data_IF_670482358684
#
_entry.id   IF_670482358684
#
_cell.length_a   1.000
_cell.length_b   1.000
_cell.length_c   1.000
_cell.angle_alpha   90.00
_cell.angle_beta   90.00
_cell.angle_gamma   90.00
#
_symmetry.space_group_name_H-M   'P 1'
#
loop_
_entity.id
_entity.type
_entity.pdbx_description
1 polymer ?
#
# COMPACT_ATOMS: atom_id res chain seq x y z
N UNK A 1 20.39 -6.52 83.58
CA UNK A 1 21.38 -5.41 84.05
C UNK A 1 22.44 -5.61 83.14
N UNK A 2 22.78 -4.26 82.77
CA UNK A 2 24.00 -3.86 82.29
C UNK A 2 25.01 -3.71 83.71
N UNK A 3 26.35 -3.77 83.46
CA UNK A 3 27.35 -2.76 82.81
C UNK A 3 27.95 -3.39 81.59
N UNK A 4 28.94 -3.16 80.79
CA UNK A 4 30.22 -1.50 80.34
C UNK A 4 31.29 -2.31 80.74
N UNK A 5 32.29 -1.82 79.43
CA UNK A 5 33.24 -1.36 78.93
C UNK A 5 34.81 -2.49 79.74
N UNK A 6 36.13 -2.35 78.76
CA UNK A 6 36.34 -1.82 77.91
C UNK A 6 37.77 -2.42 77.29
N UNK A 7 38.23 -1.92 76.42
CA UNK A 7 39.47 -2.03 75.92
C UNK A 7 40.49 -2.66 74.66
N UNK A 8 40.78 -2.08 73.56
CA UNK A 8 41.88 -2.28 72.78
C UNK A 8 42.59 -2.90 72.09
N UNK A 9 42.53 -2.62 71.38
CA UNK A 9 43.73 -2.07 70.28
C UNK A 9 44.98 -3.57 69.95
N UNK A 10 44.75 -3.76 68.70
CA UNK A 10 46.30 -3.60 68.20
C UNK A 10 46.75 -4.90 66.94
N UNK A 11 46.67 -4.41 65.73
CA UNK A 11 47.79 -4.94 64.60
C UNK A 11 47.65 -6.70 64.03
N UNK A 12 47.25 -7.11 63.20
CA UNK A 12 48.15 -7.67 62.54
C UNK A 12 47.73 -7.95 61.21
N UNK A 13 48.48 -7.44 59.70
CA UNK A 13 48.72 -7.50 58.43
C UNK A 13 48.87 -8.79 58.01
N UNK A 14 47.57 -8.87 56.70
CA UNK A 14 47.93 -9.01 55.15
C UNK A 14 47.64 -8.87 54.19
N UNK A 15 48.28 -7.95 53.61
CA UNK A 15 48.31 -8.08 51.88
C UNK A 15 46.80 -7.36 51.51
N UNK A 16 47.03 -6.58 50.79
CA UNK A 16 46.24 -5.43 49.77
C UNK A 16 46.15 -5.82 48.01
N UNK A 17 45.30 -5.61 47.21
CA UNK A 17 46.24 -5.70 45.63
C UNK A 17 46.07 -4.37 45.34
N UNK A 18 47.48 -3.94 44.46
CA UNK A 18 48.42 -3.16 44.10
C UNK A 18 46.84 -2.35 43.07
N UNK A 19 46.13 -1.10 43.61
CA UNK A 19 45.71 0.00 42.79
C UNK A 19 46.83 1.24 42.16
N UNK A 20 46.74 0.84 40.27
CA UNK A 20 47.58 1.95 39.37
C UNK A 20 46.71 3.53 39.77
N UNK A 21 47.34 3.99 40.40
CA UNK A 21 46.89 5.97 40.74
C UNK A 21 47.40 6.75 39.36
N UNK A 22 46.60 7.01 38.91
CA UNK A 22 46.72 8.38 37.49
C UNK A 22 45.26 8.80 37.06
N UNK A 23 44.26 9.02 38.13
CA UNK A 23 43.30 10.13 37.79
C UNK A 23 43.51 11.10 37.52
N UNK A 24 43.12 11.59 36.37
CA UNK A 24 43.46 12.49 35.13
C UNK A 24 42.97 14.37 36.67
N UNK A 25 43.28 14.88 36.76
CA UNK A 25 42.79 16.23 37.30
C UNK A 25 41.97 16.75 37.14
N UNK A 26 41.04 16.85 37.71
CA UNK A 26 39.65 17.76 37.71
C UNK A 26 39.71 18.80 36.57
N UNK A 27 40.93 19.60 35.97
CA UNK A 27 41.33 20.61 35.29
C UNK A 27 41.43 19.73 33.90
N UNK A 28 42.07 18.64 33.91
CA UNK A 28 42.20 18.10 32.70
C UNK A 28 41.32 17.13 32.15
N UNK A 29 39.99 16.72 32.83
CA UNK A 29 38.51 16.00 32.99
C UNK A 29 37.90 17.37 31.81
N UNK A 30 37.84 18.40 32.71
CA UNK A 30 37.35 19.77 32.02
C UNK A 30 37.74 20.02 30.89
N UNK A 31 38.76 20.31 30.39
CA UNK A 31 39.62 20.36 29.20
C UNK A 31 39.32 19.36 28.32
N UNK A 32 38.98 18.21 28.89
CA UNK A 32 38.76 16.86 27.76
C UNK A 32 37.38 17.36 27.22
N UNK A 33 36.59 17.52 28.48
CA UNK A 33 35.28 17.51 28.19
C UNK A 33 34.53 18.42 26.98
N UNK A 34 35.41 19.68 27.41
CA UNK A 34 35.48 20.97 26.62
C UNK A 34 35.87 20.73 25.64
N UNK A 35 37.05 20.16 25.25
CA UNK A 35 37.59 19.54 23.60
C UNK A 35 36.62 18.64 23.36
N UNK A 36 35.65 17.70 23.38
CA UNK A 36 34.93 16.90 23.27
C UNK A 36 33.79 17.81 22.84
N UNK A 37 32.92 18.65 23.69
CA UNK A 37 32.05 19.65 23.48
C UNK A 37 32.15 20.35 22.33
N UNK A 38 33.34 21.02 21.74
CA UNK A 38 33.71 21.75 20.54
C UNK A 38 33.72 21.08 19.64
N UNK A 39 34.40 19.90 19.63
CA UNK A 39 34.41 18.80 18.30
C UNK A 39 32.98 18.26 18.05
N UNK A 40 32.12 17.88 18.75
CA UNK A 40 30.94 18.12 18.60
C UNK A 40 29.78 18.97 18.22
N UNK A 41 30.35 20.31 18.42
CA UNK A 41 29.95 21.52 17.99
C UNK A 41 30.19 21.69 16.66
N UNK A 42 31.16 21.17 16.59
CA UNK A 42 32.08 21.94 14.70
C UNK A 42 31.44 20.44 13.90
N UNK A 43 31.22 19.53 14.84
CA UNK A 43 30.61 18.41 13.99
C UNK A 43 29.09 18.70 13.27
N UNK A 44 28.48 19.06 14.16
CA UNK A 44 26.81 19.63 13.93
C UNK A 44 27.03 20.76 13.32
N UNK A 45 28.16 21.71 13.20
CA UNK A 45 28.12 23.19 12.41
C UNK A 45 28.62 22.95 10.80
N UNK A 46 29.41 22.09 10.91
CA UNK A 46 29.93 21.08 9.34
C UNK A 46 28.50 20.49 8.85
N UNK A 47 28.00 19.69 9.70
CA UNK A 47 26.36 18.95 9.55
C UNK A 47 25.39 19.64 8.71
N UNK A 48 24.91 21.13 9.74
CA UNK A 48 24.22 21.80 9.17
C UNK A 48 24.68 22.84 7.94
N UNK A 49 26.03 22.94 8.19
CA UNK A 49 26.62 23.91 6.79
C UNK A 49 26.53 22.69 5.47
N UNK A 50 26.61 21.54 5.30
CA UNK A 50 26.49 20.71 4.69
C UNK A 50 25.03 20.36 3.85
N UNK A 51 24.22 20.66 4.85
CA UNK A 51 22.51 20.63 4.85
C UNK A 51 22.19 21.94 4.16
N UNK A 52 22.76 23.04 4.32
CA UNK A 52 22.99 25.16 3.73
C UNK A 52 23.26 24.95 2.20
N UNK A 53 24.47 24.39 2.36
CA UNK A 53 25.16 24.00 0.38
C UNK A 53 24.53 22.84 -0.01
N UNK A 54 24.08 22.14 0.23
CA UNK A 54 23.59 21.24 -0.96
C UNK A 54 22.36 22.43 -1.87
N UNK A 55 22.79 21.99 -3.12
CA UNK A 55 22.49 23.27 -4.09
C UNK A 55 21.14 23.47 -3.60
N UNK A 56 21.02 24.83 -3.41
CA UNK A 56 19.64 25.76 -3.38
C UNK A 56 18.89 26.16 -5.07
N UNK A 57 18.84 24.83 -5.30
CA UNK A 57 18.19 25.31 -6.83
C UNK A 57 17.15 26.98 -5.97
N UNK A 58 17.25 27.77 -6.62
CA UNK A 58 16.39 29.16 -6.61
C UNK A 58 14.77 28.27 -7.01
N UNK A 59 13.91 29.11 -5.84
CA UNK A 59 12.74 28.69 -6.26
C UNK A 59 12.01 30.11 -7.44
N UNK A 60 12.61 29.29 -9.03
CA UNK A 60 11.60 29.79 -9.98
C UNK A 60 10.53 29.58 -9.38
N UNK A 61 9.97 31.08 -10.22
CA UNK A 61 8.13 31.44 -10.41
C UNK A 61 7.78 29.79 -10.54
N UNK A 62 6.52 29.49 -9.87
CA UNK A 62 5.42 28.96 -10.68
C UNK A 62 5.09 28.59 -12.36
N UNK A 63 5.77 27.94 -12.69
CA UNK A 63 5.24 28.13 -14.42
C UNK A 63 6.25 26.67 -14.79
N UNK A 64 5.60 25.35 -14.28
CA UNK A 64 6.40 24.10 -14.90
C UNK A 64 5.24 23.20 -14.84
N UNK A 65 4.62 22.99 -16.20
CA UNK A 65 3.65 22.56 -16.51
C UNK A 65 4.16 21.12 -16.90
N UNK A 66 3.39 19.69 -15.56
CA UNK A 66 3.56 18.79 -15.94
C UNK A 66 3.34 18.76 -17.65
N UNK A 67 4.05 18.14 -18.11
CA UNK A 67 3.60 18.06 -19.85
C UNK A 67 2.25 17.36 -19.72
N UNK A 68 0.84 17.95 -19.65
CA UNK A 68 -0.34 17.01 -20.07
C UNK A 68 0.07 16.49 -20.97
N UNK A 69 -0.21 14.40 -20.88
CA UNK A 69 -0.17 13.64 -21.74
C UNK A 69 -0.15 13.74 -23.39
N UNK A 70 1.07 14.69 -24.01
CA UNK A 70 1.06 15.26 -24.73
C UNK A 70 0.38 14.72 -26.26
N UNK A 71 -0.70 15.70 -26.43
CA UNK A 71 -1.78 14.94 -27.83
C UNK A 71 -0.88 15.23 -28.51
N UNK A 72 -0.27 14.27 -29.13
CA UNK A 72 0.34 14.18 -30.75
C UNK A 72 -0.71 14.54 -31.96
N UNK A 73 0.15 15.52 -32.59
CA UNK A 73 -0.82 15.69 -33.72
C UNK A 73 -0.81 14.18 -34.87
N UNK A 74 -2.41 14.32 -35.13
CA UNK A 74 -2.38 13.29 -36.05
C UNK A 74 -1.98 12.92 -37.26
N UNK A 75 -2.03 11.74 -37.10
CA UNK A 75 -1.41 10.90 -38.70
C UNK A 75 -1.77 10.89 -39.82
N UNK A 76 -1.85 11.95 -40.22
CA UNK A 76 -2.25 11.83 -42.09
C UNK A 76 -1.89 10.70 -42.75
N UNK A 77 -2.88 9.42 -42.52
CA UNK A 77 -1.96 8.61 -43.83
C UNK A 77 -3.41 7.31 -43.39
N UNK A 78 -4.37 6.80 -44.26
CA UNK A 78 -4.88 5.66 -45.06
C UNK A 78 -5.75 4.82 -43.61
N UNK A 79 -6.94 4.56 -44.08
CA UNK A 79 -8.01 4.32 -43.92
C UNK A 79 -7.41 2.35 -44.50
N UNK A 80 -7.07 1.48 -43.75
CA UNK A 80 -7.25 0.27 -44.38
C UNK A 80 -8.90 -0.77 -43.50
N UNK A 81 -9.86 -0.27 -44.20
CA UNK A 81 -11.04 -1.25 -44.16
C UNK A 81 -10.61 -2.95 -43.56
N UNK A 82 -10.40 -3.41 -42.41
CA UNK A 82 -10.84 -4.51 -42.12
C UNK A 82 -11.53 -4.33 -40.83
N UNK A 83 -11.76 -5.58 -40.59
CA UNK A 83 -12.38 -6.15 -39.27
C UNK A 83 -10.64 -6.20 -38.30
N UNK A 84 -10.54 -5.04 -37.39
CA UNK A 84 -9.15 -5.56 -36.87
C UNK A 84 -8.66 -4.44 -36.01
N UNK A 85 -8.40 -4.14 -34.93
CA UNK A 85 -7.63 -3.30 -34.25
C UNK A 85 -7.06 -1.95 -34.82
N UNK A 86 -8.17 -0.82 -34.22
CA UNK A 86 -7.88 0.77 -33.90
C UNK A 86 -6.92 1.12 -33.26
N UNK A 87 -5.23 0.75 -33.34
CA UNK A 87 -4.26 0.88 -32.71
C UNK A 87 -4.13 2.55 -31.58
N UNK A 88 -4.44 3.20 -32.60
CA UNK A 88 -4.28 4.80 -32.54
C UNK A 88 -5.57 4.86 -31.28
N UNK A 89 -6.78 4.85 -31.49
CA UNK A 89 -8.60 4.77 -30.67
C UNK A 89 -7.78 4.14 -29.42
N UNK A 90 -7.23 2.97 -29.45
CA UNK A 90 -6.84 2.34 -27.99
C UNK A 90 -6.06 2.94 -27.34
N UNK A 91 -4.95 3.51 -27.59
CA UNK A 91 -3.46 4.32 -27.29
C UNK A 91 -3.84 5.67 -26.46
N UNK A 92 -4.98 6.24 -27.35
CA UNK A 92 -5.46 7.44 -27.18
C UNK A 92 -6.27 7.27 -25.71
N UNK A 93 -7.58 6.17 -25.96
CA UNK A 93 -8.22 5.93 -25.08
C UNK A 93 -7.50 5.96 -23.32
N UNK A 94 -6.02 4.62 -23.43
CA UNK A 94 -5.33 4.60 -22.89
C UNK A 94 -4.72 5.66 -21.63
N UNK A 95 -4.24 6.29 -22.88
CA UNK A 95 -3.62 7.60 -22.49
C UNK A 95 -4.43 8.62 -21.53
N UNK A 96 -6.08 8.65 -22.07
CA UNK A 96 -6.54 9.28 -21.37
C UNK A 96 -7.14 8.88 -20.03
N UNK A 97 -7.41 7.84 -20.00
CA UNK A 97 -7.37 7.01 -18.72
C UNK A 97 -6.28 6.79 -17.87
N UNK A 98 -5.03 6.97 -18.03
CA UNK A 98 -4.09 6.94 -17.20
C UNK A 98 -3.46 8.02 -16.82
N UNK A 99 -3.44 9.37 -17.60
CA UNK A 99 -4.15 11.23 -17.75
C UNK A 99 -4.61 11.03 -16.37
N UNK A 100 -5.96 10.58 -16.08
CA UNK A 100 -7.29 11.00 -15.26
C UNK A 100 -6.81 10.08 -14.00
N UNK A 101 -6.10 8.84 -14.26
CA UNK A 101 -6.09 7.91 -12.98
C UNK A 101 -5.04 7.87 -11.90
N UNK A 102 -3.79 8.10 -13.07
CA UNK A 102 -2.67 8.90 -11.97
C UNK A 102 -2.61 9.76 -10.63
N UNK A 103 -3.45 11.23 -10.90
CA UNK A 103 -3.25 12.20 -9.86
C UNK A 103 -4.66 11.70 -8.89
N UNK A 104 -5.18 11.22 -9.62
CA UNK A 104 -6.59 10.85 -8.24
C UNK A 104 -6.18 9.40 -7.54
N UNK A 105 -5.79 8.10 -8.13
CA UNK A 105 -5.21 7.23 -7.38
C UNK A 105 -4.08 7.64 -6.71
N UNK A 106 -2.73 8.50 -7.25
CA UNK A 106 -1.65 8.95 -6.09
C UNK A 106 -1.78 10.06 -5.99
N UNK A 107 -1.92 10.87 -5.59
CA UNK A 107 -2.14 12.64 -5.23
C UNK A 107 -0.89 12.94 -4.74
N UNK A 108 0.01 12.42 -4.53
CA UNK A 108 0.95 12.85 -3.65
C UNK A 108 2.21 12.24 -4.22
N UNK A 109 2.24 11.99 -4.99
CA UNK A 109 3.22 11.04 -5.71
C UNK A 109 3.69 12.11 -7.06
N UNK A 110 5.03 11.95 -7.23
CA UNK A 110 5.56 12.30 -8.20
C UNK A 110 5.62 11.43 -9.38
N UNK A 111 5.68 12.00 -10.86
CA UNK A 111 5.63 10.50 -11.78
C UNK A 111 6.02 11.48 -13.23
N UNK A 112 6.66 10.83 -14.04
CA UNK A 112 7.67 11.01 -15.65
C UNK A 112 7.87 9.92 -16.40
N UNK A 113 6.76 10.36 -17.64
CA UNK A 113 7.02 9.47 -18.59
C UNK A 113 8.16 9.68 -19.08
N UNK A 114 8.82 8.56 -19.64
CA UNK A 114 10.33 8.54 -20.53
C UNK A 114 9.89 8.65 -21.83
N UNK A 115 10.95 9.73 -22.66
CA UNK A 115 10.63 9.69 -23.65
C UNK A 115 10.23 8.53 -24.72
N UNK A 116 9.47 8.67 -25.63
CA UNK A 116 9.30 7.27 -27.00
C UNK A 116 11.09 7.39 -27.31
N UNK A 117 11.35 6.05 -27.48
CA UNK A 117 12.68 6.17 -27.97
C UNK A 117 12.08 6.15 -29.86
N UNK A 118 12.20 6.93 -30.60
CA UNK A 118 12.17 7.18 -32.48
C UNK A 118 13.35 6.47 -32.45
N UNK A 119 13.31 5.23 -33.62
CA UNK A 119 14.58 4.60 -33.87
C UNK A 119 15.73 5.40 -34.44
N UNK A 120 16.62 4.84 -33.64
CA UNK A 120 18.11 5.04 -33.97
C UNK A 120 18.33 4.21 -35.23
N UNK A 121 19.16 4.80 -35.95
CA UNK A 121 19.78 4.58 -37.06
C UNK A 121 20.66 3.41 -36.80
N UNK A 122 20.21 2.03 -37.88
CA UNK A 122 20.67 0.86 -37.75
C UNK A 122 22.57 1.60 -37.83
N UNK A 123 23.11 1.77 -36.94
CA UNK A 123 24.50 1.93 -36.92
C UNK A 123 25.17 0.48 -36.96
N UNK A 124 25.68 0.54 -38.28
CA UNK A 124 26.57 -0.80 -38.75
C UNK A 124 27.46 -1.58 -37.61
N UNK A 125 27.56 -2.56 -37.19
CA UNK A 125 28.52 -3.48 -37.20
C UNK A 125 30.13 -2.97 -37.03
N UNK A 126 30.45 -2.65 -35.67
CA UNK A 126 31.86 -2.97 -35.02
C UNK A 126 31.69 -2.88 -33.63
N UNK A 127 31.10 -4.25 -33.11
CA UNK A 127 31.74 -3.98 -30.88
C UNK A 127 33.77 -3.67 -30.98
N UNK A 128 33.56 -2.59 -29.94
CA UNK A 128 34.88 -2.55 -28.89
C UNK A 128 34.90 -3.88 -28.41
N UNK A 129 36.07 -4.30 -28.61
CA UNK A 129 36.31 -5.72 -27.58
C UNK A 129 36.55 -5.24 -26.33
N UNK A 130 35.80 -5.66 -24.94
CA UNK A 130 36.08 -5.59 -23.52
C UNK A 130 34.93 -5.61 -23.24
N UNK A 131 33.72 -5.51 -23.12
CA UNK A 131 32.32 -5.81 -21.69
C UNK A 131 31.77 -6.91 -21.87
N UNK A 132 32.10 -7.80 -20.89
CA UNK A 132 31.13 -8.60 -19.77
C UNK A 132 30.07 -8.11 -20.20
N UNK A 133 29.17 -8.76 -20.88
CA UNK A 133 27.67 -8.81 -20.42
C UNK A 133 27.95 -9.94 -19.42
N UNK A 134 26.63 -9.70 -18.52
CA UNK A 134 26.19 -10.19 -17.78
C UNK A 134 25.54 -11.78 -18.28
N UNK A 135 25.85 -12.66 -17.53
CA UNK A 135 24.98 -13.93 -18.24
C UNK A 135 23.71 -13.91 -17.45
N UNK A 136 22.48 -14.24 -18.42
CA UNK A 136 20.94 -14.34 -17.64
C UNK A 136 21.15 -16.09 -17.69
N UNK A 137 20.90 -16.34 -16.82
CA UNK A 137 20.34 -18.03 -16.35
C UNK A 137 19.11 -18.08 -17.08
N UNK A 138 19.58 -19.29 -17.72
CA UNK A 138 18.17 -20.34 -17.96
C UNK A 138 17.06 -20.11 -17.33
N UNK A 139 15.85 -19.77 -18.02
CA UNK A 139 14.74 -19.55 -17.78
C UNK A 139 13.61 -20.70 -16.79
N UNK A 140 12.90 -20.39 -15.65
CA UNK A 140 12.60 -21.78 -15.06
C UNK A 140 11.10 -21.44 -15.58
N UNK A 141 10.23 -22.51 -15.47
CA UNK A 141 9.03 -22.99 -16.14
C UNK A 141 8.16 -22.07 -15.54
N UNK A 142 8.08 -21.11 -14.70
CA UNK A 142 6.89 -19.97 -14.24
C UNK A 142 7.80 -18.77 -14.73
N UNK A 143 8.77 -18.56 -15.45
CA UNK A 143 9.27 -17.31 -16.15
C UNK A 143 8.71 -17.78 -17.42
N UNK A 144 8.53 -18.89 -17.95
CA UNK A 144 7.61 -18.49 -19.56
C UNK A 144 6.51 -17.78 -19.31
N UNK A 145 5.45 -18.32 -18.47
CA UNK A 145 4.18 -17.40 -18.52
C UNK A 145 4.34 -15.74 -18.16
N UNK A 146 5.12 -15.53 -18.28
CA UNK A 146 5.66 -13.95 -18.34
C UNK A 146 6.10 -13.42 -19.83
N UNK A 147 7.04 -14.17 -20.41
CA UNK A 147 7.54 -14.38 -21.69
C UNK A 147 6.06 -12.92 -22.58
N UNK A 148 6.26 -11.63 -22.22
CA UNK A 148 5.45 -10.69 -22.84
C UNK A 148 6.36 -10.31 -24.31
N UNK A 149 5.46 -9.87 -25.12
CA UNK A 149 6.07 -9.36 -26.12
C UNK A 149 5.88 -8.13 -26.24
N UNK A 150 6.98 -7.11 -26.09
CA UNK A 150 6.62 -5.75 -25.88
C UNK A 150 6.36 -5.05 -27.42
N UNK A 151 5.66 -3.81 -27.36
CA UNK A 151 5.60 -3.04 -28.51
C UNK A 151 6.46 -2.57 -28.77
N UNK A 152 7.02 -1.82 -30.35
CA UNK A 152 7.60 -1.54 -30.71
C UNK A 152 8.24 -0.41 -29.57
N UNK A 153 9.53 0.46 -29.32
CA UNK A 153 10.20 1.26 -28.74
C UNK A 153 9.41 2.26 -28.99
N UNK A 154 9.09 2.95 -30.14
CA UNK A 154 8.19 3.85 -30.42
C UNK A 154 7.07 3.98 -29.73
N UNK A 155 6.27 3.07 -29.47
CA UNK A 155 4.99 2.75 -29.24
C UNK A 155 4.56 2.75 -27.32
N UNK A 156 6.38 1.72 -26.83
CA UNK A 156 5.91 1.88 -25.43
C UNK A 156 6.55 3.28 -24.39
N UNK A 157 5.16 3.12 -23.65
CA UNK A 157 4.94 4.35 -22.96
C UNK A 157 5.46 3.48 -21.77
N UNK A 158 6.44 4.16 -21.27
CA UNK A 158 7.53 3.84 -20.08
C UNK A 158 7.02 5.20 -18.50
N UNK A 159 6.56 4.67 -17.29
CA UNK A 159 6.06 6.06 -16.68
C UNK A 159 6.75 5.41 -15.24
N UNK A 160 7.72 6.24 -14.49
CA UNK A 160 8.49 6.07 -13.22
C UNK A 160 7.57 7.12 -12.29
N UNK A 161 6.86 5.94 -11.30
CA UNK A 161 6.48 6.82 -9.99
C UNK A 161 6.83 6.79 -8.93
N UNK A 162 7.11 8.05 -8.18
CA UNK A 162 8.28 8.06 -7.10
C UNK A 162 7.54 8.81 -5.87
N UNK A 163 7.57 8.74 -4.82
CA UNK A 163 7.87 9.40 -3.42
C UNK A 163 5.88 8.77 -2.79
N UNK A 164 4.97 9.58 -1.67
CA UNK A 164 4.62 8.69 -1.26
C UNK A 164 3.02 7.98 -1.63
N UNK A 165 2.81 7.31 -1.70
CA UNK A 165 1.92 6.39 -2.53
C UNK A 165 1.69 5.32 -2.24
N UNK A 166 0.73 4.34 -3.11
CA UNK A 166 0.32 2.91 -2.66
C UNK A 166 0.16 2.63 -3.78
N UNK A 167 0.86 2.09 -4.67
CA UNK A 167 1.00 1.28 -5.92
C UNK A 167 -0.03 0.49 -6.51
N UNK A 168 -0.71 -0.56 -5.92
CA UNK A 168 -1.85 -0.91 -5.93
C UNK A 168 -2.74 -0.27 -6.30
N UNK A 169 -3.22 0.79 -6.07
CA UNK A 169 -3.95 2.08 -5.96
C UNK A 169 -4.62 2.32 -7.76
N UNK A 170 -3.09 2.40 -8.17
CA UNK A 170 -2.85 2.38 -9.86
C UNK A 170 -3.61 1.50 -10.46
N UNK A 171 -3.15 0.54 -10.25
CA UNK A 171 -3.73 -0.87 -10.62
C UNK A 171 -5.45 -1.29 -10.23
N UNK A 172 -5.46 -1.09 -9.39
CA UNK A 172 -7.01 -1.27 -8.96
C UNK A 172 -7.96 -0.19 -9.77
N UNK A 173 -7.46 1.56 -10.14
CA UNK A 173 -8.31 2.50 -10.91
C UNK A 173 -7.96 2.64 -12.34
N UNK A 174 -6.84 1.92 -12.67
CA UNK A 174 -7.09 0.97 -14.12
C UNK A 174 -8.09 0.20 -14.49
N UNK A 175 -8.03 -1.01 -14.04
CA UNK A 175 -9.14 -1.97 -14.15
C UNK A 175 -10.78 -1.69 -13.63
N UNK A 176 -11.00 -0.73 -13.03
CA UNK A 176 -12.14 -0.13 -12.86
C UNK A 176 -12.29 0.95 -14.13
N UNK A 177 -11.08 1.80 -14.47
CA UNK A 177 -11.71 2.45 -15.42
C UNK A 177 -11.61 2.01 -17.11
N UNK A 178 -10.48 0.98 -16.87
CA UNK A 178 -11.19 -0.24 -18.43
C UNK A 178 -12.83 -0.43 -18.59
N UNK A 179 -13.13 -1.18 -17.31
CA UNK A 179 -14.35 -1.44 -17.51
C UNK A 179 -15.35 -0.16 -17.86
N UNK A 180 -15.21 1.03 -17.21
CA UNK A 180 -15.94 2.13 -17.54
C UNK A 180 -16.07 2.46 -19.16
N UNK A 181 -14.49 2.65 -19.60
CA UNK A 181 -14.14 2.79 -20.51
C UNK A 181 -14.50 1.48 -22.01
N UNK A 182 -15.21 0.38 -21.62
CA UNK A 182 -15.47 -0.37 -22.42
C UNK A 182 -15.92 -0.17 -23.70
N UNK A 183 -16.78 0.55 -24.35
CA UNK A 183 -17.28 0.97 -25.39
C UNK A 183 -16.61 1.45 -26.28
N UNK A 184 -15.46 2.50 -26.00
CA UNK A 184 -14.69 3.11 -26.76
C UNK A 184 -13.61 1.86 -27.22
N UNK A 185 -13.00 1.12 -26.28
CA UNK A 185 -11.96 0.02 -26.47
C UNK A 185 -12.44 -1.21 -27.40
N UNK A 186 -13.74 -1.61 -27.13
CA UNK A 186 -14.22 -2.46 -27.83
C UNK A 186 -14.47 -2.23 -29.59
N UNK A 187 -14.90 -0.76 -29.80
CA UNK A 187 -14.90 0.00 -30.70
C UNK A 187 -12.99 0.39 -31.62
N UNK A 188 -11.97 -0.20 -30.65
CA UNK A 188 -10.95 -0.23 -31.16
C UNK A 188 -10.75 -1.37 -31.39
N UNK A 189 -11.27 -2.92 -31.31
CA UNK A 189 -11.36 -3.77 -31.67
C UNK A 189 -9.74 -4.16 -30.62
N UNK A 190 -9.58 -3.52 -29.45
CA UNK A 190 -8.79 -4.33 -28.47
C UNK A 190 -9.29 -4.81 -27.15
N UNK A 191 -8.25 -6.08 -26.63
CA UNK A 191 -8.45 -6.83 -25.75
C UNK A 191 -7.49 -5.98 -25.07
N UNK A 192 -7.80 -5.69 -23.48
CA UNK A 192 -7.42 -4.88 -22.81
C UNK A 192 -6.91 -5.94 -21.11
N UNK A 193 -5.22 -5.88 -20.85
CA UNK A 193 -5.22 -6.50 -19.29
C UNK A 193 -4.02 -6.07 -18.81
N UNK A 194 -4.38 -6.19 -17.61
CA UNK A 194 -3.73 -4.99 -16.46
C UNK A 194 -2.92 -6.40 -15.86
N UNK A 195 -1.80 -6.40 -15.54
CA UNK A 195 -1.07 -7.30 -14.63
C UNK A 195 0.47 -6.62 -13.99
N UNK A 196 0.19 -7.07 -12.89
CA UNK A 196 1.79 -6.89 -12.26
C UNK A 196 2.64 -7.89 -12.64
N UNK A 197 3.96 -7.84 -12.87
CA UNK A 197 4.72 -8.66 -13.20
C UNK A 197 6.09 -8.83 -11.79
N UNK A 198 7.07 -10.23 -11.79
CA UNK A 198 7.62 -10.80 -10.91
C UNK A 198 8.70 -9.53 -10.79
N UNK A 199 9.14 -8.62 -11.44
CA UNK A 199 10.14 -7.32 -11.39
C UNK A 199 9.23 -6.06 -10.52
N UNK A 200 7.85 -5.96 -10.08
CA UNK A 200 7.10 -5.26 -9.51
C UNK A 200 6.67 -3.75 -10.37
N UNK A 201 6.47 -3.87 -11.45
CA UNK A 201 6.14 -3.38 -12.39
C UNK A 201 4.66 -3.57 -12.75
N UNK A 202 4.00 -2.53 -13.14
CA UNK A 202 2.33 -2.59 -13.23
C UNK A 202 2.48 -2.40 -15.44
N UNK A 203 1.88 -3.86 -15.93
CA UNK A 203 2.21 -3.33 -17.48
C UNK A 203 0.72 -3.34 -17.87
N UNK A 204 0.33 -2.62 -18.93
CA UNK A 204 -1.04 -2.22 -19.42
C UNK A 204 -0.70 -2.78 -21.08
N UNK A 205 -1.40 -4.32 -21.41
CA UNK A 205 -1.66 -5.17 -22.64
C UNK A 205 -2.49 -5.10 -23.41
N UNK A 206 -2.26 -4.38 -24.51
CA UNK A 206 -3.44 -4.32 -26.00
C UNK A 206 -3.15 -5.58 -26.73
N UNK A 207 -4.12 -6.40 -26.66
CA UNK A 207 -4.25 -7.82 -27.58
C UNK A 207 -2.51 -8.68 -27.35
N UNK A 208 -2.59 -8.88 -25.69
CA UNK A 208 -1.38 -9.60 -25.50
C UNK A 208 0.17 -8.84 -25.71
N UNK A 209 0.20 -7.70 -26.48
CA UNK A 209 1.10 -6.71 -26.42
C UNK A 209 1.53 -5.51 -25.54
N UNK A 210 2.51 -5.50 -24.91
CA UNK A 210 2.62 -4.44 -23.52
C UNK A 210 3.12 -3.15 -24.35
N UNK A 211 1.91 -2.25 -24.18
CA UNK A 211 2.07 -0.84 -24.39
C UNK A 211 2.97 -0.22 -22.97
N UNK A 212 2.25 -0.40 -22.42
CA UNK A 212 2.53 0.60 -20.89
C UNK A 212 3.18 -0.04 -19.75
N UNK A 213 4.30 0.23 -19.46
CA UNK A 213 5.24 -0.43 -17.94
C UNK A 213 5.09 1.15 -17.25
N UNK A 214 4.58 0.83 -16.17
CA UNK A 214 4.70 1.67 -14.52
C UNK A 214 5.14 1.16 -13.60
N UNK A 215 6.30 1.90 -13.60
CA UNK A 215 7.80 1.35 -12.84
C UNK A 215 7.42 2.01 -11.45
N UNK A 216 8.17 1.37 -9.89
CA UNK A 216 7.46 2.01 -9.01
C UNK A 216 9.39 1.97 -8.03
N UNK A 217 10.57 2.47 -8.07
CA UNK A 217 11.68 2.09 -7.44
C UNK A 217 11.48 2.31 -6.53
N UNK A 218 12.05 1.13 -5.67
CA UNK A 218 12.20 1.01 -4.20
C UNK A 218 11.00 0.16 -3.55
N UNK A 219 9.75 -0.35 -4.83
CA UNK A 219 8.83 -1.16 -4.00
C UNK A 219 8.67 -2.44 -4.99
N UNK A 220 9.82 -2.87 -5.59
CA UNK A 220 9.62 -4.23 -6.36
C UNK A 220 9.18 -5.67 -5.31
N UNK A 221 9.60 -5.56 -4.43
CA UNK A 221 9.81 -6.84 -3.25
C UNK A 221 8.37 -6.81 -2.72
N UNK A 222 7.27 -5.55 -2.70
CA UNK A 222 5.94 -5.74 -2.47
C UNK A 222 5.27 -5.60 -3.50
N UNK A 223 5.89 -5.35 -4.63
CA UNK A 223 5.05 -5.78 -5.53
C UNK A 223 4.68 -6.74 -6.47
N UNK A 224 6.30 -7.23 -6.46
CA UNK A 224 6.39 -8.75 -7.10
C UNK A 224 5.55 -9.76 -6.33
N UNK A 225 4.75 -9.51 -5.43
CA UNK A 225 3.78 -10.67 -4.96
C UNK A 225 2.41 -10.77 -5.75
N UNK A 226 2.18 -9.72 -6.05
CA UNK A 226 0.85 -9.46 -7.16
C UNK A 226 1.24 -10.41 -8.69
N UNK A 227 2.16 -10.79 -9.10
CA UNK A 227 2.27 -11.00 -10.10
C UNK A 227 1.73 -12.70 -9.85
N UNK A 228 1.89 -13.25 -8.79
CA UNK A 228 1.62 -14.51 -8.50
C UNK A 228 0.40 -14.64 -8.31
N UNK A 229 0.03 -15.99 -8.57
CA UNK A 229 -1.48 -16.22 -8.19
C UNK A 229 -2.12 -16.20 -6.61
N UNK A 230 -2.81 -16.21 -6.37
CA UNK A 230 -3.54 -15.86 -4.85
C UNK A 230 -3.90 -17.68 -4.68
N UNK A 231 -2.61 -18.18 -3.50
CA UNK A 231 -2.73 -19.33 -3.21
C UNK A 231 -4.65 -19.79 -3.20
N UNK A 232 -5.11 -21.07 -3.49
CA UNK A 232 -6.50 -21.49 -3.47
C UNK A 232 -6.74 -21.37 -2.08
N UNK A 233 -6.26 -21.13 -0.77
CA UNK A 233 -6.48 -20.97 0.25
C UNK A 233 -5.97 -20.03 1.21
N UNK A 234 -6.83 -18.69 0.85
CA UNK A 234 -5.88 -17.44 1.70
C UNK A 234 -6.92 -16.31 2.72
N UNK A 235 -5.62 -16.73 3.58
CA UNK A 235 -5.74 -15.76 4.96
C UNK A 235 -5.28 -14.48 4.59
N UNK A 236 -6.39 -13.60 5.00
CA UNK A 236 -5.71 -12.33 5.36
C UNK A 236 -6.13 -11.65 6.87
N UNK A 237 -5.39 -11.07 7.56
CA UNK A 237 -4.91 -10.67 8.81
C UNK A 237 -5.05 -9.10 8.71
N UNK A 238 -6.03 -8.35 9.26
CA UNK A 238 -6.37 -7.23 9.63
C UNK A 238 -5.83 -6.18 11.36
N UNK A 239 -5.32 -5.82 11.33
CA UNK A 239 -5.27 -5.06 13.07
C UNK A 239 -5.70 -3.48 12.78
N UNK A 240 -6.58 -3.08 13.54
CA UNK A 240 -7.47 -2.15 13.68
C UNK A 240 -6.89 -1.32 14.62
N UNK A 241 -7.14 -0.29 14.67
CA UNK A 241 -6.65 0.91 15.67
C UNK A 241 -5.22 1.16 15.96
N UNK A 242 -4.32 0.90 14.84
CA UNK A 242 -3.20 1.11 14.99
C UNK A 242 -2.40 2.77 14.73
N UNK A 243 -1.16 3.18 14.97
CA UNK A 243 -1.05 4.32 15.40
C UNK A 243 -1.27 5.21 16.32
N UNK A 244 -1.97 5.16 17.62
CA UNK A 244 -1.31 4.99 18.68
C UNK A 244 0.16 4.89 19.78
N UNK A 245 0.42 3.51 19.41
CA UNK A 245 1.70 3.42 19.88
C UNK A 245 2.50 2.58 18.64
N UNK A 246 3.96 2.68 18.63
CA UNK A 246 4.41 2.32 17.81
C UNK A 246 5.15 0.94 17.76
N UNK A 247 5.31 0.78 19.26
CA UNK A 247 5.81 -0.63 19.68
C UNK A 247 4.92 -1.75 18.91
N UNK A 248 3.56 -1.74 18.83
CA UNK A 248 2.17 -2.49 18.38
C UNK A 248 2.69 -2.45 17.14
N UNK A 249 2.88 -1.55 16.29
CA UNK A 249 3.25 -1.40 14.85
C UNK A 249 4.81 -2.49 14.50
N UNK A 250 5.68 -2.46 15.46
CA UNK A 250 7.04 -3.06 15.20
C UNK A 250 6.81 -4.75 15.22
N UNK A 251 6.03 -4.71 16.33
CA UNK A 251 5.87 -6.06 17.07
C UNK A 251 4.87 -6.82 16.10
N UNK A 252 4.09 -5.98 15.27
CA UNK A 252 3.41 -6.93 14.27
C UNK A 252 4.20 -7.04 12.61
N UNK A 253 5.05 -5.94 12.80
CA UNK A 253 6.08 -5.95 11.54
C UNK A 253 7.13 -7.40 12.07
N UNK A 254 7.38 -7.76 13.03
CA UNK A 254 8.07 -8.64 13.51
C UNK A 254 7.54 -10.21 13.41
N UNK A 255 6.15 -10.39 12.59
CA UNK A 255 5.69 -11.30 12.94
C UNK A 255 6.32 -12.15 11.31
N UNK A 256 5.98 -13.50 11.14
CA UNK A 256 6.75 -14.31 10.38
C UNK A 256 6.29 -14.43 9.39
N UNK A 257 4.58 -13.98 9.21
CA UNK A 257 3.22 -13.98 8.07
C UNK A 257 3.24 -12.21 7.98
N UNK A 258 2.37 -11.91 7.28
CA UNK A 258 2.10 -10.62 6.80
C UNK A 258 1.05 -9.96 7.36
N UNK A 259 0.60 -8.89 7.83
CA UNK A 259 -0.32 -8.80 8.80
C UNK A 259 -0.69 -7.38 7.77
N UNK A 260 -2.22 -6.67 7.66
CA UNK A 260 -2.84 -4.90 7.52
C UNK A 260 -2.34 -4.36 8.51
N UNK A 261 -1.84 -3.40 8.35
CA UNK A 261 -2.20 -2.15 9.36
C UNK A 261 -3.36 -1.29 9.03
N UNK A 262 -4.53 -1.15 10.08
CA UNK A 262 -5.45 0.11 9.65
C UNK A 262 -5.20 0.59 10.77
N UNK A 263 -4.84 1.80 9.89
CA UNK A 263 -4.13 2.92 10.52
C UNK A 263 -4.90 4.08 11.00
N UNK A 264 -5.76 4.73 12.16
CA UNK A 264 -6.31 6.03 12.36
C UNK A 264 -5.51 7.38 11.59
N UNK A 265 -6.36 7.87 11.18
CA UNK A 265 -5.94 9.13 10.31
C UNK A 265 -4.75 9.68 11.76
N UNK A 266 -5.34 10.40 12.67
CA UNK A 266 -5.25 11.53 13.67
C UNK A 266 -4.55 11.03 14.93
N UNK A 267 -4.23 9.54 14.97
CA UNK A 267 -3.86 9.35 15.95
C UNK A 267 -1.94 9.77 16.44
N UNK A 268 -1.49 10.03 17.15
CA UNK A 268 -0.49 10.73 17.65
C UNK A 268 1.22 10.14 16.66
N UNK A 269 0.87 8.64 16.10
CA UNK A 269 2.09 7.68 15.50
C UNK A 269 1.62 7.58 14.16
N UNK A 270 0.64 7.85 13.44
CA UNK A 270 -0.52 7.30 11.80
C UNK A 270 0.78 7.45 11.12
N UNK A 271 1.90 8.67 10.90
CA UNK A 271 2.70 8.66 9.77
C UNK A 271 3.93 7.62 9.96
N UNK A 272 3.98 7.46 11.37
CA UNK A 272 5.84 7.17 11.67
C UNK A 272 4.54 5.31 11.34
N UNK A 273 3.85 5.24 11.85
CA UNK A 273 3.62 3.00 11.74
C UNK A 273 3.39 3.10 10.36
N UNK A 274 2.56 4.36 9.62
CA UNK A 274 2.86 4.18 8.00
C UNK A 274 3.99 3.71 7.47
N UNK A 275 5.22 4.38 7.83
CA UNK A 275 6.43 4.52 7.77
C UNK A 275 7.04 2.61 7.98
N UNK A 276 6.88 2.09 9.15
CA UNK A 276 7.34 1.13 9.95
C UNK A 276 6.53 -0.05 8.92
N UNK A 277 5.16 0.47 8.37
CA UNK A 277 4.35 -0.33 7.10
C UNK A 277 5.22 -0.41 6.30
N UNK A 278 5.24 0.59 5.47
CA UNK A 278 6.25 0.52 4.51
C UNK A 278 7.95 -0.11 4.27
N UNK A 279 8.35 0.11 5.59
CA UNK A 279 9.76 -0.76 5.40
C UNK A 279 10.11 -2.02 5.76
N UNK A 280 8.50 -2.76 6.47
CA UNK A 280 8.17 -3.71 6.56
C UNK A 280 7.16 -5.03 5.10
N UNK A 281 7.52 -3.80 4.50
CA UNK A 281 6.22 -4.07 3.02
C UNK A 281 5.05 -4.58 3.01
N UNK A 282 4.49 -4.31 4.72
CA UNK A 282 3.13 -4.23 4.92
C UNK A 282 2.20 -3.55 4.54
N UNK A 283 1.12 -3.72 4.44
CA UNK A 283 -0.49 -2.79 3.53
C UNK A 283 -0.72 -1.90 4.94
N UNK A 284 -1.49 -1.15 4.54
CA UNK A 284 -1.90 -0.43 5.30
C UNK A 284 -3.51 0.29 4.83
N UNK A 285 -4.78 0.30 5.84
CA UNK A 285 -6.08 0.86 5.53
C UNK A 285 -6.21 2.16 6.64
N UNK A 286 -6.62 3.17 5.87
CA UNK A 286 -7.69 4.26 6.78
C UNK A 286 -8.36 3.58 7.58
N UNK A 287 -7.99 3.61 8.76
CA UNK A 287 -8.83 3.10 9.75
C UNK A 287 -10.02 4.23 9.72
N UNK A 288 -10.96 4.67 9.58
CA UNK A 288 -11.97 5.85 8.87
C UNK A 288 -12.86 5.71 10.47
N UNK A 289 -12.61 6.79 11.33
CA UNK A 289 -13.85 7.12 12.27
C UNK A 289 -15.32 7.05 11.75
N UNK A 290 -16.22 6.56 12.57
CA UNK A 290 -17.75 6.38 11.89
C UNK A 290 -18.60 7.00 12.76
N UNK A 291 -19.23 7.41 12.74
CA UNK A 291 -20.33 7.45 13.93
C UNK A 291 -21.39 6.12 14.56
N UNK A 292 -21.32 5.68 15.61
CA UNK A 292 -21.55 4.70 16.16
C UNK A 292 -23.32 5.10 16.27
N UNK A 293 -23.98 3.74 17.05
CA UNK A 293 -25.43 4.09 17.54
C UNK A 293 -25.01 4.41 19.20
N UNK A 294 -26.06 4.82 19.42
CA UNK A 294 -26.26 4.76 21.24
C UNK A 294 -26.10 3.42 22.04
N UNK A 295 -25.24 3.35 22.94
CA UNK A 295 -25.43 2.47 23.84
C UNK A 295 -26.20 2.41 24.92
N UNK A 296 -27.42 1.68 25.15
CA UNK A 296 -28.72 2.07 26.26
C UNK A 296 -27.95 2.11 27.36
N UNK A 297 -26.95 2.65 28.12
CA UNK A 297 -26.38 2.85 29.60
C UNK A 297 -25.30 3.84 29.43
N UNK A 298 -24.56 4.13 28.19
CA UNK A 298 -23.42 5.34 27.98
C UNK A 298 -23.79 6.29 26.76
N UNK A 299 -24.50 6.81 26.27
CA UNK A 299 -24.72 7.57 25.59
C UNK A 299 -24.06 6.96 23.60
N UNK A 300 -24.09 8.15 22.90
CA UNK A 300 -23.45 7.88 21.97
C UNK A 300 -21.79 8.19 21.78
N UNK A 301 -21.22 6.46 21.94
CA UNK A 301 -19.60 6.45 22.23
C UNK A 301 -19.11 7.91 21.31
N UNK A 302 -18.17 7.99 21.72
CA UNK A 302 -17.40 8.85 20.43
C UNK A 302 -16.26 8.59 19.67
N UNK A 303 -16.60 8.34 18.37
CA UNK A 303 -15.56 8.02 17.67
C UNK A 303 -14.24 8.40 17.59
N UNK A 304 -14.18 9.71 18.11
CA UNK A 304 -12.96 10.65 17.86
C UNK A 304 -12.52 11.47 16.90
N UNK A 305 -11.32 12.34 16.28
CA UNK A 305 -11.15 12.81 15.75
C UNK A 305 -11.41 12.65 14.24
N UNK A 306 -12.12 13.64 13.30
CA UNK A 306 -11.89 13.02 11.28
C UNK A 306 -13.29 11.96 11.59
N UNK A 307 -13.56 11.99 12.43
CA UNK A 307 -14.80 11.08 12.38
C UNK A 307 -16.24 11.80 11.14
N UNK A 308 -16.79 10.61 10.45
CA UNK A 308 -17.90 10.76 9.67
C UNK A 308 -18.87 10.40 10.72
N UNK A 309 -19.83 11.65 10.56
CA UNK A 309 -21.16 11.39 11.20
C UNK A 309 -22.17 11.43 10.06
N UNK A 310 -23.59 10.65 10.67
CA UNK A 310 -24.68 10.82 9.72
C UNK A 310 -25.25 12.48 9.78
N UNK A 311 -25.17 13.49 10.88
CA UNK A 311 -25.31 14.91 10.19
C UNK A 311 -24.74 15.50 9.32
N UNK A 312 -23.54 15.01 9.00
CA UNK A 312 -22.81 15.97 8.00
C UNK A 312 -23.27 15.97 6.66
N UNK A 313 -23.28 17.09 5.35
CA UNK A 313 -23.46 17.21 4.00
C UNK A 313 -22.57 16.26 3.48
N UNK A 314 -22.89 15.82 2.10
CA UNK A 314 -21.64 15.38 1.20
C UNK A 314 -20.45 15.93 1.25
N UNK A 315 -20.39 17.27 1.38
CA UNK A 315 -19.17 18.13 1.10
C UNK A 315 -18.63 17.99 2.44
N UNK A 316 -19.02 18.05 3.52
CA UNK A 316 -18.46 18.28 5.13
C UNK A 316 -17.85 16.91 4.95
N UNK A 317 -18.66 15.45 4.90
CA UNK A 317 -18.15 13.86 4.09
C UNK A 317 -16.71 14.42 3.55
N UNK A 318 -17.03 14.80 2.26
CA UNK A 318 -15.92 15.11 1.40
C UNK A 318 -14.61 15.58 2.15
N UNK A 319 -14.84 16.61 2.95
CA UNK A 319 -13.68 17.51 3.42
C UNK A 319 -12.74 16.53 4.06
N UNK A 320 -13.32 15.99 5.77
CA UNK A 320 -13.18 15.80 6.71
C UNK A 320 -12.30 13.85 5.79
N UNK A 321 -12.79 13.41 4.73
CA UNK A 321 -12.04 12.07 4.04
C UNK A 321 -10.89 12.55 3.20
N UNK A 322 -10.73 13.59 2.78
CA UNK A 322 -9.40 13.89 2.31
C UNK A 322 -8.57 14.73 2.98
N UNK A 323 -8.85 15.19 4.04
CA UNK A 323 -7.92 15.28 5.14
C UNK A 323 -7.23 14.29 5.57
N UNK A 324 -8.18 13.37 6.23
CA UNK A 324 -7.57 11.65 6.69
C UNK A 324 -6.97 11.06 5.60
N UNK A 325 -7.26 11.09 4.51
CA UNK A 325 -6.73 10.18 3.32
C UNK A 325 -5.06 11.01 2.97
N UNK A 326 -4.98 12.59 3.19
CA UNK A 326 -3.86 13.10 2.96
C UNK A 326 -2.59 12.77 3.92
N UNK A 327 -3.41 12.39 4.88
CA UNK A 327 -2.05 11.81 6.07
C UNK A 327 -1.70 10.87 5.90
N UNK A 328 -2.45 9.72 5.35
CA UNK A 328 -1.84 8.32 4.83
C UNK A 328 -1.92 7.88 3.66
N UNK A 329 -0.74 9.02 2.69
CA UNK A 329 -1.25 8.60 1.06
C UNK A 329 -0.48 6.87 0.79
N UNK A 330 -0.38 5.99 1.28
CA UNK A 330 0.15 5.10 1.36
C UNK A 330 -0.92 3.73 1.65
N UNK A 331 -1.86 4.38 2.01
CA UNK A 331 -3.36 3.76 2.34
C UNK A 331 -3.59 2.58 0.92
N UNK A 332 -4.03 1.35 1.06
CA UNK A 332 -4.24 0.58 -0.52
C UNK A 332 -5.77 0.70 -0.18
N UNK A 333 -6.78 1.44 0.53
CA UNK A 333 -8.03 1.00 0.88
C UNK A 333 -8.96 2.03 2.18
N UNK A 334 -10.13 1.42 2.70
CA UNK A 334 -10.54 2.17 3.97
C UNK A 334 -11.21 0.98 4.76
N UNK A 335 -10.97 1.15 5.87
CA UNK A 335 -11.89 0.34 6.71
C UNK A 335 -12.48 1.30 7.86
N UNK A 336 -13.83 0.80 8.31
CA UNK A 336 -14.86 1.72 9.49
C UNK A 336 -14.23 1.31 10.89
N UNK A 337 -13.75 2.28 11.43
CA UNK A 337 -13.39 2.19 12.99
C UNK A 337 -14.81 2.79 13.50
N UNK A 338 -15.56 1.86 14.40
CA UNK A 338 -17.17 1.87 14.86
C UNK A 338 -18.28 1.86 13.39
N UNK A 339 -18.34 2.93 13.62
CA UNK A 339 -19.45 3.01 12.23
C UNK A 339 -21.17 2.31 12.45
N UNK A 340 -21.58 2.34 13.55
CA UNK A 340 -22.60 1.31 13.44
C UNK A 340 -24.07 1.98 13.18
N UNK A 341 -24.37 3.81 13.35
CA UNK A 341 -24.68 3.79 12.52
C UNK A 341 -24.67 4.98 11.28
N UNK A 342 -23.55 5.19 11.05
CA UNK A 342 -23.27 5.75 9.34
C UNK A 342 -23.20 4.23 8.60
N UNK A 343 -22.60 3.16 9.18
CA UNK A 343 -22.28 2.14 8.05
C UNK A 343 -24.11 1.14 7.97
N UNK A 344 -25.37 1.54 8.64
CA UNK A 344 -26.14 1.32 8.75
C UNK A 344 -27.00 2.15 7.17
N UNK A 345 -26.55 3.54 6.78
CA UNK A 345 -27.46 3.85 6.16
C UNK A 345 -26.73 3.60 4.29
N UNK A 346 -27.50 3.20 4.11
CA UNK A 346 -27.13 2.93 2.40
C UNK A 346 -27.14 4.01 1.36
N UNK A 347 -27.54 5.21 2.10
CA UNK A 347 -27.34 6.90 1.13
C UNK A 347 -25.86 7.18 1.77
N UNK A 348 -25.60 7.18 2.93
CA UNK A 348 -24.29 7.62 3.13
C UNK A 348 -23.02 6.82 2.69
N UNK A 349 -23.69 5.67 2.72
CA UNK A 349 -22.48 4.65 2.30
C UNK A 349 -22.43 4.75 0.80
N UNK A 350 -23.09 5.18 0.04
CA UNK A 350 -23.12 5.46 -1.40
C UNK A 350 -22.67 6.41 -1.89
N UNK A 351 -23.21 7.51 -0.64
CA UNK A 351 -22.18 8.72 -0.62
C UNK A 351 -20.61 8.71 -0.66
N UNK A 352 -20.44 7.92 0.22
CA UNK A 352 -18.84 7.88 0.43
C UNK A 352 -18.25 7.06 -0.28
N UNK A 353 -18.60 6.14 -1.16
CA UNK A 353 -17.92 5.02 -2.00
C UNK A 353 -18.15 6.24 -3.08
N UNK A 354 -18.72 7.03 -3.77
CA UNK A 354 -18.40 7.42 -5.02
C UNK A 354 -17.40 8.62 -4.86
N UNK A 355 -17.52 9.22 -3.39
CA UNK A 355 -16.14 10.12 -3.25
C UNK A 355 -14.94 9.18 -3.85
N UNK A 356 -14.63 7.90 -3.75
CA UNK A 356 -13.72 6.85 -3.66
C UNK A 356 -13.64 6.37 -4.79
N UNK A 357 -14.50 6.51 -5.81
CA UNK A 357 -14.19 6.55 -7.40
C UNK A 357 -13.33 6.93 -8.12
N UNK A 358 -12.38 6.08 -8.76
CA UNK A 358 -11.35 6.48 -9.37
C UNK A 358 -10.25 6.25 -8.35
N UNK A 359 -10.05 6.49 -7.46
CA UNK A 359 -8.57 6.93 -6.97
C UNK A 359 -8.08 4.94 -6.56
N UNK A 360 -9.00 4.20 -6.83
CA UNK A 360 -8.22 2.58 -6.71
C UNK A 360 -8.11 2.05 -5.15
N UNK A 361 -9.17 2.81 -4.31
CA UNK A 361 -9.15 2.47 -3.26
C UNK A 361 -10.35 1.15 -2.61
N UNK A 362 -9.82 0.30 -1.99
CA UNK A 362 -10.76 -0.75 -1.57
C UNK A 362 -11.23 -0.56 -0.46
N UNK A 363 -12.45 -1.17 -0.18
CA UNK A 363 -13.37 -0.42 0.88
C UNK A 363 -13.32 -2.50 1.78
N UNK A 364 -13.06 -1.76 3.05
CA UNK A 364 -13.35 -3.39 3.88
C UNK A 364 -13.90 -2.86 5.19
N UNK A 365 -15.29 -3.28 5.17
CA UNK A 365 -16.30 -3.42 5.86
C UNK A 365 -15.69 -4.14 7.53
N UNK A 366 -15.71 -3.32 8.43
CA UNK A 366 -15.63 -4.21 9.60
C UNK A 366 -16.63 -4.58 10.29
N UNK A 367 -18.03 -4.74 9.64
CA UNK A 367 -19.07 -5.55 10.32
C UNK A 367 -19.94 -5.24 12.00
N UNK A 368 -19.63 -3.54 11.80
CA UNK A 368 -20.33 -2.94 13.62
C UNK A 368 -21.60 -3.68 13.88
N UNK A 369 -22.35 -4.29 12.75
CA UNK A 369 -23.71 -4.14 12.86
C UNK A 369 -24.13 -5.33 12.24
N UNK A 370 -25.63 -5.83 12.62
CA UNK A 370 -25.85 -7.50 11.69
C UNK A 370 -26.10 -7.35 10.52
N UNK A 371 -26.48 -5.80 9.67
CA UNK A 371 -26.94 -5.96 8.41
C UNK A 371 -26.24 -4.47 8.14
N UNK A 372 -24.55 -4.53 7.65
CA UNK A 372 -23.96 -3.22 7.41
C UNK A 372 -24.03 -2.87 6.08
N UNK A 373 -23.89 -1.47 5.37
CA UNK A 373 -24.22 -1.15 3.93
C UNK A 373 -22.87 -1.19 3.09
N UNK A 374 -21.77 -0.94 3.69
CA UNK A 374 -20.62 -0.25 3.27
C UNK A 374 -19.75 -1.25 2.43
N UNK A 375 -19.81 -1.90 2.51
CA UNK A 375 -19.12 -3.25 1.89
C UNK A 375 -20.54 -3.36 0.53
N UNK A 376 -21.59 -3.55 0.75
CA UNK A 376 -22.71 -3.35 -0.27
C UNK A 376 -22.55 -2.19 -1.14
N UNK A 377 -22.37 -0.61 -1.11
CA UNK A 377 -22.38 0.41 -1.39
C UNK A 377 -21.14 0.52 -2.33
N UNK A 378 -19.93 0.20 -1.87
CA UNK A 378 -18.38 -0.42 -2.48
C UNK A 378 -18.50 -0.43 -3.79
N UNK A 379 -19.30 -1.91 -3.49
CA UNK A 379 -19.31 -2.88 -4.97
C UNK A 379 -19.71 -2.26 -5.96
N UNK A 380 -21.28 -1.58 -5.22
CA UNK A 380 -22.06 -0.89 -6.73
C UNK A 380 -21.72 -0.06 -7.07
N UNK A 381 -20.48 0.72 -5.82
CA UNK A 381 -19.40 1.90 -7.10
C UNK A 381 -18.38 1.65 -7.75
N UNK A 382 -18.20 0.26 -7.79
CA UNK A 382 -17.42 -0.58 -9.12
C UNK A 382 -16.39 -0.83 -7.87
N UNK A 383 -15.74 -0.61 -7.47
CA UNK A 383 -14.90 -0.54 -6.13
C UNK A 383 -14.73 -1.81 -5.35
N UNK A 384 -13.03 -2.65 -5.07
CA UNK A 384 -13.17 -3.61 -4.48
C UNK A 384 -13.81 -3.53 -3.56
N UNK A 385 -14.81 -3.96 -2.77
CA UNK A 385 -15.49 -3.73 -1.61
C UNK A 385 -15.76 -5.25 -0.93
N UNK A 386 -15.32 -5.41 0.30
CA UNK A 386 -15.47 -6.89 1.45
C UNK A 386 -15.61 -6.54 2.66
N UNK A 387 -15.96 -7.72 3.31
CA UNK A 387 -16.79 -7.77 4.71
C UNK A 387 -15.75 -8.35 5.52
N UNK A 388 -15.48 -7.89 6.79
CA UNK A 388 -15.21 -9.12 7.98
C UNK A 388 -15.25 -10.26 7.85
N UNK A 389 -14.66 -11.28 7.79
CA UNK A 389 -15.09 -12.72 8.11
C UNK A 389 -15.22 -13.14 9.42
N UNK A 390 -14.47 -13.01 9.92
CA UNK A 390 -13.44 -13.08 11.45
C UNK A 390 -13.08 -12.06 12.14
N UNK A 391 -14.17 -12.12 13.50
CA UNK A 391 -13.30 -11.43 14.92
C UNK A 391 -12.64 -11.85 15.56
N UNK A 392 -11.27 -11.08 15.98
CA UNK A 392 -9.86 -12.37 16.34
C UNK A 392 -10.44 -11.85 17.97
N UNK A 393 -10.82 -10.62 18.35
CA UNK A 393 -10.20 -10.64 20.22
C UNK A 393 -12.05 -10.26 20.19
N UNK A 394 -12.93 -10.45 20.13
CA UNK A 394 -14.09 -10.05 21.07
C UNK A 394 -13.87 -10.60 22.35
N UNK A 395 -13.12 -11.46 23.15
CA UNK A 395 -12.58 -11.27 24.64
C UNK A 395 -11.38 -11.80 24.46
N UNK A 396 -10.61 -10.57 25.14
CA UNK A 396 -9.39 -10.17 25.43
C UNK A 396 -8.91 -11.49 26.16
N UNK A 397 -8.46 -12.47 25.60
CA UNK A 397 -8.02 -13.82 26.13
C UNK A 397 -6.96 -14.39 24.78
N UNK A 398 -5.64 -14.78 25.21
CA UNK A 398 -4.71 -15.13 24.27
C UNK A 398 -5.45 -16.86 23.67
N UNK A 399 -6.15 -17.51 24.45
CA UNK A 399 -6.72 -18.74 24.45
C UNK A 399 -7.77 -18.78 23.35
N UNK A 400 -8.74 -17.65 23.47
CA UNK A 400 -9.55 -17.40 22.92
C UNK A 400 -9.37 -16.88 21.34
N UNK A 401 -8.59 -15.96 21.44
CA UNK A 401 -8.08 -15.46 20.03
C UNK A 401 -7.30 -16.51 19.24
N UNK A 402 -6.64 -17.58 19.74
CA UNK A 402 -6.17 -18.39 19.07
C UNK A 402 -6.77 -19.82 17.96
N UNK A 403 -8.35 -19.73 19.15
CA UNK A 403 -9.32 -19.88 18.48
C UNK A 403 -10.03 -19.79 17.74
N UNK A 404 -10.06 -18.22 17.65
CA UNK A 404 -10.66 -17.47 16.33
C UNK A 404 -10.22 -17.41 15.53
N UNK A 405 -8.44 -17.67 15.14
CA UNK A 405 -7.79 -17.60 14.50
C UNK A 405 -7.46 -19.05 13.66
N UNK A 406 -7.82 -20.14 14.51
CA UNK A 406 -7.95 -21.56 13.83
C UNK A 406 -9.40 -21.21 13.38
N UNK A 407 -10.84 -20.68 13.78
CA UNK A 407 -11.55 -20.60 12.86
C UNK A 407 -11.49 -19.60 11.36
N UNK A 408 -10.39 -18.80 11.74
CA UNK A 408 -10.82 -17.83 10.23
C UNK A 408 -9.83 -19.00 9.09
N UNK A 409 -8.59 -19.70 9.57
CA UNK A 409 -8.27 -20.97 8.57
C UNK A 409 -9.60 -21.93 8.16
N UNK A 410 -10.12 -22.24 9.31
CA UNK A 410 -11.16 -23.18 8.94
C UNK A 410 -11.86 -22.54 7.78
N UNK A 411 -12.13 -20.96 7.83
CA UNK A 411 -13.27 -20.92 7.34
C UNK A 411 -12.54 -20.63 5.94
N UNK A 412 -11.72 -20.41 5.68
CA UNK A 412 -10.91 -20.28 4.58
C UNK A 412 -10.77 -21.14 3.50
N UNK A 413 -10.78 -22.67 4.26
CA UNK A 413 -10.82 -23.81 3.71
C UNK A 413 -12.36 -24.14 3.42
N UNK A 414 -13.04 -23.73 3.64
CA UNK A 414 -14.41 -24.00 2.76
C UNK A 414 -15.23 -22.52 2.12
N UNK A 415 -14.07 -21.75 1.90
CA UNK A 415 -14.89 -20.79 0.92
C UNK A 415 -13.84 -20.33 0.17
N UNK A 416 -12.44 -20.29 0.38
CA UNK A 416 -11.11 -20.22 -0.29
C UNK A 416 -10.57 -18.54 0.59
N UNK A 417 -11.23 -17.70 0.36
CA UNK A 417 -10.30 -16.98 0.92
C UNK A 417 -11.29 -16.15 2.71
N UNK A 418 -10.56 -16.05 3.60
CA UNK A 418 -11.08 -15.39 4.38
C UNK A 418 -10.30 -13.90 5.07
N UNK A 419 -10.89 -13.09 5.47
CA UNK A 419 -10.46 -11.93 5.96
C UNK A 419 -10.58 -11.91 7.63
N UNK A 420 -9.36 -11.90 8.62
CA UNK A 420 -9.67 -11.76 10.03
C UNK A 420 -9.38 -9.97 10.61
N UNK A 421 -10.28 -9.85 10.93
CA UNK A 421 -9.84 -8.54 12.01
C UNK A 421 -9.96 -8.71 13.24
N UNK A 422 -8.26 -8.06 13.96
CA UNK A 422 -8.43 -8.33 15.31
C UNK A 422 -8.16 -6.39 15.76
N UNK A 423 -7.58 -6.33 16.93
CA UNK A 423 -6.85 -4.99 17.62
C UNK A 423 -5.53 -5.25 18.38
N UNK A 424 -5.21 -4.48 18.44
CA UNK A 424 -3.61 -4.22 19.27
C UNK A 424 -3.17 -4.83 20.42
N UNK A 425 -4.15 -5.33 21.04
CA UNK A 425 -4.55 -5.93 22.57
C UNK A 425 -2.96 -6.78 22.47
N UNK A 426 -2.81 -6.64 23.93
CA UNK A 426 -1.44 -7.58 24.74
C UNK A 426 -1.91 -9.02 24.20
N UNK A 427 -3.25 -9.72 24.66
CA UNK A 427 -3.19 -10.97 24.06
C UNK A 427 -3.25 -11.21 22.70
N UNK A 428 -3.70 -10.39 21.74
CA UNK A 428 -3.98 -10.57 20.38
C UNK A 428 -2.67 -10.67 19.96
N UNK A 429 -1.59 -9.66 20.15
CA UNK A 429 -0.21 -9.79 19.75
C UNK A 429 0.50 -11.35 20.18
N UNK A 430 0.25 -11.56 21.38
CA UNK A 430 0.61 -12.86 21.74
C UNK A 430 -0.39 -13.76 21.11
N UNK A 431 -1.25 -13.91 20.76
CA UNK A 431 -2.25 -14.70 20.07
C UNK A 431 -1.51 -15.30 18.49
N UNK A 432 -0.87 -13.64 18.21
CA UNK A 432 -0.27 -13.55 16.51
C UNK A 432 0.93 -14.22 16.36
N UNK A 433 1.48 -14.04 17.53
CA UNK A 433 3.09 -14.90 17.37
C UNK A 433 3.19 -16.20 18.08
N UNK A 434 1.98 -16.68 18.68
CA UNK A 434 2.27 -17.85 19.08
C UNK A 434 1.12 -18.97 18.23
N UNK A 435 0.92 -18.04 17.17
CA UNK A 435 -0.06 -19.06 16.49
C UNK A 435 0.47 -19.81 15.71
N UNK A 436 0.37 -21.49 15.64
CA UNK A 436 0.63 -22.46 14.36
C UNK A 436 -0.34 -22.38 13.86
N UNK A 437 -0.52 -22.42 12.56
CA UNK A 437 -1.34 -22.84 11.71
C UNK A 437 -1.61 -24.21 11.27
N UNK A 438 -2.11 -24.89 11.98
CA UNK A 438 -2.14 -26.73 12.02
C UNK A 438 -3.02 -26.64 10.67
N UNK A 439 -3.89 -26.14 10.00
CA UNK A 439 -4.71 -26.13 8.99
C UNK A 439 -3.37 -26.05 7.60
N UNK A 440 -2.64 -25.44 7.57
CA UNK A 440 -1.87 -25.26 6.40
C UNK A 440 -2.33 -23.80 5.18
N UNK A 441 -2.89 -22.71 6.02
CA UNK A 441 -3.45 -22.04 5.26
C UNK A 441 -2.38 -20.75 5.06
N UNK A 442 -2.83 -20.45 3.84
CA UNK A 442 -1.42 -19.08 3.05
C UNK A 442 -1.78 -18.33 3.48
N UNK A 443 -1.35 -17.56 4.84
CA UNK A 443 -1.42 -15.68 5.10
C UNK A 443 -1.07 -15.34 4.34
N UNK A 444 -1.75 -14.10 3.67
CA UNK A 444 -1.78 -13.71 2.62
C UNK A 444 -1.18 -11.90 2.93
N UNK A 445 -0.61 -11.35 1.71
CA UNK A 445 -0.71 -9.75 2.25
C UNK A 445 -2.33 -9.30 1.96
N UNK A 446 -3.08 -8.82 2.31
CA UNK A 446 -4.21 -8.21 2.07
C UNK A 446 -4.37 -8.01 0.19
N UNK A 447 -3.47 -6.78 0.26
CA UNK A 447 -3.03 -6.12 -1.24
C UNK A 447 -3.55 -7.73 -2.27
N UNK A 448 -2.99 -8.63 -2.41
CA UNK A 448 -2.69 -10.29 -2.97
C UNK A 448 -4.30 -10.22 -3.62
N UNK A 449 -5.40 -10.65 -2.24
CA UNK A 449 -6.80 -10.04 -2.16
C UNK A 449 -7.79 -9.44 -3.07
N UNK A 450 -7.11 -8.12 -2.42
CA UNK A 450 -7.80 -7.45 -3.48
C UNK A 450 -7.62 -7.05 -5.01
N UNK A 451 -6.71 -7.70 -5.27
CA UNK A 451 -5.93 -7.55 -6.73
C UNK A 451 -6.95 -8.40 -7.73
N UNK A 452 -6.73 -10.01 -6.94
CA UNK A 452 -7.37 -11.29 -7.14
C UNK A 452 -8.94 -10.81 -7.42
N UNK A 453 -9.56 -9.99 -6.65
CA UNK A 453 -10.72 -9.66 -6.50
C UNK A 453 -11.52 -8.48 -7.96
N UNK A 454 -10.53 -7.52 -8.06
CA UNK A 454 -10.34 -6.62 -9.00
C UNK A 454 -10.34 -7.10 -10.22
N UNK A 455 -9.47 -8.62 -10.42
CA UNK A 455 -8.94 -9.15 -11.87
C UNK A 455 -10.48 -9.50 -12.10
N UNK A 456 -10.95 -10.59 -11.09
CA UNK A 456 -12.37 -11.24 -11.06
C UNK A 456 -13.71 -10.48 -11.19
N UNK A 457 -13.71 -9.00 -10.68
CA UNK A 457 -14.45 -8.17 -10.91
C UNK A 457 -14.56 -7.86 -12.90
N UNK A 458 -13.41 -7.57 -12.93
CA UNK A 458 -13.19 -7.16 -14.80
C UNK A 458 -13.34 -7.99 -15.70
N UNK A 459 -13.20 -9.55 -15.30
CA UNK A 459 -13.86 -10.68 -16.21
C UNK A 459 -15.26 -11.07 -16.51
N UNK A 460 -15.62 -10.95 -14.79
CA UNK A 460 -16.98 -10.72 -15.06
C UNK A 460 -17.84 -9.80 -15.69
N UNK A 461 -16.99 -8.55 -15.58
CA UNK A 461 -17.39 -7.51 -16.66
C UNK A 461 -17.54 -7.84 -17.80
N UNK A 462 -16.09 -8.12 -18.61
CA UNK A 462 -15.61 -8.41 -19.42
C UNK A 462 -16.51 -9.64 -20.41
N UNK A 463 -17.35 -10.80 -19.56
CA UNK A 463 -18.44 -11.45 -20.17
C UNK A 463 -19.43 -11.47 -20.14
N UNK A 464 -20.13 -10.49 -19.31
CA UNK A 464 -21.46 -10.05 -19.15
C UNK A 464 -21.61 -9.27 -20.38
N UNK A 465 -21.12 -8.95 -21.27
CA UNK A 465 -21.69 -8.27 -22.37
C UNK A 465 -21.16 -9.34 -23.72
N UNK A 466 -22.52 -9.59 -24.26
CA UNK A 466 -21.74 -11.12 -26.11
C UNK A 466 -21.15 -10.35 -26.75
N UNK A 467 -20.00 -10.77 -27.16
CA UNK A 467 -19.37 -10.50 -28.39
C UNK A 467 -21.03 -10.71 -29.21
N UNK A 468 -21.59 -9.63 -29.91
CA UNK A 468 -22.70 -9.69 -30.50
C UNK A 468 -22.24 -10.54 -31.93
N UNK A 469 -21.85 -11.52 -31.78
CA UNK A 469 -21.59 -12.81 -33.25
C UNK A 469 -23.10 -13.21 -33.50
N UNK A 470 -24.43 -12.41 -33.99
CA UNK A 470 -25.25 -13.56 -34.91
C UNK A 470 -25.99 -12.36 -36.07
N UNK A 471 -24.72 -11.26 -36.58
CA UNK A 471 -25.44 -11.32 -38.41
C UNK A 471 -25.20 -12.42 -38.69
N UNK A 472 -26.21 -13.42 -38.70
CA UNK A 472 -26.46 -14.26 -39.63
C UNK A 472 -27.92 -14.38 -39.66
N UNK A 473 -28.25 -13.99 -41.20
CA UNK A 473 -29.74 -13.93 -42.17
C UNK A 473 -30.61 -15.07 -41.44
N UNK A 474 -31.65 -14.40 -41.30
CA UNK A 474 -32.94 -15.20 -42.27
C UNK A 474 -33.89 -13.71 -41.80
#
# INVERSE_FOLDING_TARGET
>A
MLPLRDTKLSDSLLAGPLRFAGGLSASAQLAVGGLLWLLCSLAISCWVYWQLEAPTRKPTAASGAALPFAVAHKPSGAHDGGLGFDRALALESVDALLARTLPLALPQAQWQQLPLQENLPVETSQLPSGATIPHIPAASAEQAAYAATYASTADLRQVIVSGPCAPLRLGLALLQGLRDQNPALERAGVRTEVRWTPQGTLEVLLNHLVYYVVSFPGREGQLSDLAQPLPPEALAIVIDDMGQRLESAEALASLPFPVTLAIWPRSPHAQETAGIALTSRLDCLLHQPMEALPRALHGRPDPGPGALLTSMSAQEVQTVLEENLRILPSVIGLNNHMGSAFTGDISLCRTLCSMLGGRGLAVLDSVTRPDPQLALAAREAGLVGLARDVFLDTRRDTAAILSALDAAAARVRAQGMAVAIGHPYPETLRALRDWQDKDGVAVVPLRRVLWKLAQDGAAVAARSYPANNNMEKE
#
